data_IF_866337494237
#
_entry.id   IF_866337494237
#
_cell.length_a   1.000
_cell.length_b   1.000
_cell.length_c   1.000
_cell.angle_alpha   90.00
_cell.angle_beta   90.00
_cell.angle_gamma   90.00
#
_symmetry.space_group_name_H-M   'P 1'
#
loop_
_entity.id
_entity.type
_entity.pdbx_description
1 polymer ?
#
# COMPACT_ATOMS: atom_id res chain seq x y z
N UNK A 1 -17.89 7.93 -33.54
CA UNK A 1 -17.19 7.48 -32.61
C UNK A 1 -17.95 7.42 -31.36
N UNK A 2 -18.46 6.36 -30.32
CA UNK A 2 -18.93 5.96 -29.56
C UNK A 2 -18.54 6.71 -28.80
N UNK A 3 -19.31 7.07 -27.13
CA UNK A 3 -18.77 7.79 -26.25
C UNK A 3 -18.14 6.49 -25.06
N UNK A 4 -18.29 5.64 -25.04
CA UNK A 4 -17.24 4.42 -24.76
C UNK A 4 -15.97 4.02 -25.36
N UNK A 5 -15.60 4.65 -26.77
CA UNK A 5 -14.51 4.61 -27.12
C UNK A 5 -13.44 5.71 -27.00
N UNK A 6 -13.94 6.77 -26.29
CA UNK A 6 -13.22 8.36 -26.45
C UNK A 6 -12.40 7.71 -25.38
N UNK A 7 -12.58 7.86 -24.15
CA UNK A 7 -11.14 7.27 -23.04
C UNK A 7 -10.29 6.63 -23.95
N UNK A 8 -10.25 5.39 -24.74
CA UNK A 8 -9.51 4.67 -24.93
C UNK A 8 -8.57 5.34 -26.23
N UNK A 9 -9.75 6.26 -26.76
CA UNK A 9 -8.76 7.06 -28.38
C UNK A 9 -8.11 8.32 -27.23
N UNK A 10 -8.47 8.83 -26.56
CA UNK A 10 -7.59 9.88 -25.61
C UNK A 10 -6.07 9.22 -25.34
N UNK A 11 -6.61 8.02 -24.25
CA UNK A 11 -5.08 7.43 -23.91
C UNK A 11 -4.01 7.34 -24.90
N UNK A 12 -4.41 7.35 -26.40
CA UNK A 12 -3.74 7.15 -27.48
C UNK A 12 -3.36 8.22 -28.57
N UNK A 13 -4.43 9.45 -28.34
CA UNK A 13 -3.88 10.35 -28.78
C UNK A 13 -2.57 11.46 -28.24
N UNK A 14 -1.51 11.38 -29.40
CA UNK A 14 -0.52 12.17 -29.38
C UNK A 14 -0.37 13.36 -28.73
N UNK A 15 -1.27 14.08 -29.35
CA UNK A 15 -1.32 15.43 -28.16
C UNK A 15 -1.88 15.76 -27.00
N UNK A 16 -2.79 15.07 -26.66
CA UNK A 16 -3.09 14.45 -25.22
C UNK A 16 -1.91 14.21 -24.46
N UNK A 17 -1.43 12.76 -24.79
CA UNK A 17 0.21 12.24 -24.32
C UNK A 17 0.74 13.37 -24.10
N UNK A 18 1.30 14.18 -25.15
CA UNK A 18 2.01 14.91 -25.01
C UNK A 18 2.40 16.19 -24.17
N UNK A 19 0.22 16.71 -24.05
CA UNK A 19 0.00 17.32 -22.90
C UNK A 19 0.61 16.26 -21.48
N UNK A 20 -0.16 15.64 -21.16
CA UNK A 20 0.04 14.84 -19.68
C UNK A 20 1.56 14.27 -19.41
N UNK A 21 2.42 14.01 -20.44
CA UNK A 21 3.72 13.70 -20.40
C UNK A 21 4.38 15.29 -19.46
N UNK A 22 4.21 16.28 -20.04
CA UNK A 22 4.69 17.85 -19.60
C UNK A 22 4.59 17.73 -18.43
N UNK A 23 2.98 17.75 -18.05
CA UNK A 23 2.03 17.46 -16.56
C UNK A 23 2.58 16.86 -15.57
N UNK A 24 2.96 15.24 -15.90
CA UNK A 24 3.58 14.36 -15.24
C UNK A 24 5.10 14.94 -15.07
N UNK A 25 6.18 15.40 -15.58
CA UNK A 25 7.64 15.97 -15.48
C UNK A 25 7.56 17.18 -14.59
N UNK A 26 6.72 17.82 -14.39
CA UNK A 26 6.33 18.70 -13.94
C UNK A 26 6.52 18.87 -12.54
N UNK A 27 4.93 17.82 -12.32
CA UNK A 27 4.80 17.70 -10.95
C UNK A 27 6.29 17.12 -10.31
N UNK A 28 6.85 15.68 -11.21
CA UNK A 28 7.99 15.14 -10.95
C UNK A 28 9.03 15.86 -10.18
N UNK A 29 9.29 17.20 -11.23
CA UNK A 29 10.20 18.09 -11.03
C UNK A 29 10.33 18.80 -9.77
N UNK A 30 8.99 19.19 -9.21
CA UNK A 30 8.55 19.97 -8.48
C UNK A 30 8.87 19.50 -6.94
N UNK A 31 8.53 17.89 -7.39
CA UNK A 31 8.95 16.86 -5.90
C UNK A 31 10.66 17.48 -5.65
N UNK A 32 11.08 17.42 -6.23
CA UNK A 32 13.10 17.48 -6.26
C UNK A 32 13.85 19.23 -6.74
N UNK A 33 13.68 19.89 -5.93
CA UNK A 33 14.29 21.41 -5.71
C UNK A 33 15.32 21.28 -6.19
N UNK A 34 16.25 20.35 -5.63
CA UNK A 34 17.35 20.56 -6.26
C UNK A 34 18.11 20.03 -7.50
N UNK A 35 17.00 19.57 -8.31
CA UNK A 35 17.44 19.57 -9.91
C UNK A 35 16.63 20.89 -10.82
N UNK A 36 17.83 20.91 -11.13
CA UNK A 36 18.03 21.85 -12.89
C UNK A 36 17.20 21.59 -13.67
N UNK A 37 16.21 21.47 -14.26
CA UNK A 37 15.30 21.33 -15.17
C UNK A 37 15.37 21.73 -16.41
N UNK A 38 15.39 20.42 -17.28
CA UNK A 38 15.79 20.85 -18.68
C UNK A 38 14.96 21.82 -19.99
N UNK A 39 13.70 21.84 -19.27
CA UNK A 39 12.91 22.40 -19.78
C UNK A 39 12.08 23.49 -18.81
N UNK A 40 11.96 24.65 -19.21
CA UNK A 40 10.82 25.49 -18.77
C UNK A 40 9.33 24.53 -19.02
N UNK A 41 8.90 24.23 -17.91
CA UNK A 41 7.53 23.50 -17.87
C UNK A 41 6.53 24.39 -18.10
N UNK A 42 6.58 25.07 -18.78
CA UNK A 42 5.17 26.29 -18.71
C UNK A 42 3.86 25.22 -19.09
N UNK A 43 3.06 25.32 -17.98
CA UNK A 43 1.71 24.52 -18.31
C UNK A 43 0.69 26.04 -17.90
N UNK A 44 0.26 26.38 -18.81
CA UNK A 44 -0.85 27.41 -19.08
C UNK A 44 -2.06 26.75 -18.33
N UNK A 45 -2.78 27.85 -17.76
CA UNK A 45 -3.88 27.43 -16.83
C UNK A 45 -5.05 26.72 -17.88
N UNK A 46 -5.21 27.65 -18.99
CA UNK A 46 -5.78 26.40 -20.31
C UNK A 46 -5.66 25.28 -20.64
N UNK A 47 -4.62 24.69 -20.05
CA UNK A 47 -3.85 23.02 -20.57
C UNK A 47 -4.71 22.62 -19.25
N UNK A 48 -4.30 23.00 -18.19
CA UNK A 48 -4.85 22.14 -16.90
C UNK A 48 -7.01 21.83 -16.95
N UNK A 49 -7.37 22.93 -17.13
CA UNK A 49 -8.97 22.82 -17.22
C UNK A 49 -9.15 21.86 -18.86
N UNK A 50 -8.10 21.69 -19.73
CA UNK A 50 -8.38 20.94 -20.49
C UNK A 50 -7.96 19.41 -20.23
N UNK A 51 -6.88 19.42 -19.33
CA UNK A 51 -6.24 17.93 -18.68
C UNK A 51 -7.52 17.61 -17.67
N UNK A 52 -8.01 18.39 -16.70
CA UNK A 52 -9.50 18.15 -16.15
C UNK A 52 -10.19 17.63 -16.58
N UNK A 53 -10.56 17.92 -17.42
CA UNK A 53 -11.95 17.55 -18.58
C UNK A 53 -11.30 16.15 -19.31
N UNK A 54 -10.50 16.22 -19.83
CA UNK A 54 -9.72 14.65 -19.92
C UNK A 54 -10.16 13.83 -18.94
N UNK A 55 -8.86 14.17 -17.99
CA UNK A 55 -9.25 13.35 -16.48
C UNK A 55 -10.60 12.97 -15.87
N UNK A 56 -11.51 13.39 -16.26
CA UNK A 56 -13.36 12.98 -16.13
C UNK A 56 -13.44 12.09 -16.60
N UNK A 57 -13.00 12.24 -18.08
CA UNK A 57 -13.66 11.28 -19.35
C UNK A 57 -13.04 9.74 -18.64
N UNK A 58 -11.50 9.46 -18.56
CA UNK A 58 -10.54 8.80 -18.68
C UNK A 58 -11.06 8.20 -17.24
N UNK A 59 -11.17 8.46 -16.07
CA UNK A 59 -11.74 7.79 -14.78
C UNK A 59 -12.76 7.22 -14.74
N UNK A 60 -13.62 7.47 -16.17
CA UNK A 60 -15.07 6.34 -16.29
C UNK A 60 -14.34 5.08 -17.00
N UNK A 61 -13.24 4.51 -16.98
CA UNK A 61 -12.97 3.88 -17.54
C UNK A 61 -11.86 2.41 -16.96
N UNK A 62 -12.42 1.11 -17.11
CA UNK A 62 -11.67 0.22 -16.28
C UNK A 62 -10.06 0.16 -17.38
N UNK A 63 -9.76 1.32 -17.67
CA UNK A 63 -8.04 0.93 -18.33
C UNK A 63 -7.25 1.37 -17.92
N UNK A 64 -6.14 0.86 -17.57
CA UNK A 64 -5.08 0.85 -16.42
C UNK A 64 -4.54 2.73 -16.69
N UNK A 65 -4.34 2.94 -18.22
CA UNK A 65 -3.80 4.24 -19.08
C UNK A 65 -4.70 4.94 -18.56
N UNK A 66 -5.99 5.01 -19.00
CA UNK A 66 -6.58 5.92 -18.92
C UNK A 66 -7.02 5.87 -16.93
N UNK A 67 -7.30 5.28 -16.28
CA UNK A 67 -6.92 5.43 -15.03
C UNK A 67 -5.65 5.99 -14.34
N UNK A 68 -4.54 5.81 -14.56
CA UNK A 68 -3.13 6.12 -14.25
C UNK A 68 -3.02 7.48 -14.96
N UNK A 69 -3.85 7.96 -16.36
CA UNK A 69 -3.32 9.67 -16.65
C UNK A 69 -4.42 10.06 -16.01
N UNK A 70 -5.61 9.89 -15.24
CA UNK A 70 -6.62 10.14 -14.58
C UNK A 70 -6.59 10.48 -13.26
N UNK A 71 -5.28 10.14 -12.65
CA UNK A 71 -4.90 9.79 -10.93
C UNK A 71 -3.59 11.65 -11.50
N UNK A 72 -2.87 11.20 -12.23
CA UNK A 72 -1.63 11.85 -12.06
C UNK A 72 -2.46 13.38 -12.74
N UNK A 73 -3.01 13.75 -13.36
CA UNK A 73 -3.83 14.94 -13.74
C UNK A 73 -4.74 15.27 -12.32
N UNK A 74 -5.58 15.01 -11.66
CA UNK A 74 -5.97 14.99 -10.54
C UNK A 74 -4.78 15.27 -9.67
N UNK A 75 -3.74 14.08 -9.09
CA UNK A 75 -2.80 14.82 -7.82
C UNK A 75 -2.22 16.18 -8.41
N UNK A 76 -1.44 16.06 -9.68
CA UNK A 76 -0.93 17.75 -9.98
C UNK A 76 -1.58 18.80 -9.49
N UNK A 77 -3.29 18.70 -9.68
CA UNK A 77 -4.20 19.80 -9.63
C UNK A 77 -4.49 19.90 -8.24
N UNK A 78 -4.33 19.14 -7.75
CA UNK A 78 -4.46 19.27 -6.03
C UNK A 78 -3.10 19.66 -5.28
N UNK A 79 -2.18 19.87 -5.88
CA UNK A 79 -1.47 19.98 -5.07
C UNK A 79 -0.68 21.36 -5.56
N UNK A 80 -0.34 21.49 -6.99
CA UNK A 80 0.00 22.59 -7.70
C UNK A 80 -1.05 23.68 -8.35
N UNK A 81 -2.59 23.63 -8.31
CA UNK A 81 -3.79 24.27 -8.33
C UNK A 81 -3.48 25.71 -7.45
N UNK A 82 -3.39 26.81 -7.72
CA UNK A 82 -4.17 28.03 -6.98
C UNK A 82 -5.68 27.53 -7.26
N UNK A 83 -6.56 27.53 -7.60
CA UNK A 83 -8.10 27.63 -8.00
C UNK A 83 -8.56 26.19 -7.21
N UNK A 84 -9.37 27.25 -6.19
CA UNK A 84 -10.37 25.90 -5.86
C UNK A 84 -11.00 25.23 -6.24
N UNK A 85 -12.04 25.74 -7.48
CA UNK A 85 -12.94 24.68 -8.56
C UNK A 85 -12.23 23.93 -8.74
N UNK A 86 -10.63 24.21 -9.65
CA UNK A 86 -10.31 22.98 -9.87
C UNK A 86 -9.53 21.86 -8.84
N UNK A 87 -9.27 22.25 -7.32
CA UNK A 87 -9.12 21.18 -6.70
C UNK A 87 -10.63 20.42 -6.54
N UNK A 88 -11.43 21.14 -6.73
CA UNK A 88 -12.72 20.80 -6.61
C UNK A 88 -12.94 19.53 -7.19
N UNK A 89 -13.10 19.89 -8.51
CA UNK A 89 -12.73 19.12 -9.82
C UNK A 89 -11.72 17.77 -9.45
N UNK A 90 -10.58 18.07 -9.05
CA UNK A 90 -9.87 16.95 -9.37
C UNK A 90 -10.04 15.88 -8.19
N UNK A 91 -10.73 16.44 -6.98
CA UNK A 91 -11.18 15.59 -5.94
C UNK A 91 -12.52 15.24 -6.78
N UNK A 92 -13.24 15.49 -7.14
CA UNK A 92 -14.55 14.13 -7.94
C UNK A 92 -13.99 13.74 -8.82
N UNK A 93 -12.83 13.64 -9.41
CA UNK A 93 -12.25 12.94 -10.38
C UNK A 93 -11.46 11.54 -9.55
N UNK A 94 -11.05 12.02 -8.47
CA UNK A 94 -10.61 10.63 -7.31
C UNK A 94 -11.48 9.66 -6.99
N UNK A 95 -12.94 10.75 -6.11
CA UNK A 95 -14.04 10.73 -5.74
C UNK A 95 -14.44 9.26 -6.50
N UNK A 96 -14.41 9.59 -8.54
CA UNK A 96 -15.02 8.68 -9.27
C UNK A 96 -13.84 7.55 -9.48
N UNK A 97 -12.88 7.73 -9.35
CA UNK A 97 -11.93 7.02 -9.33
C UNK A 97 -11.69 5.38 -7.97
N UNK A 98 -12.70 6.07 -7.07
CA UNK A 98 -13.20 5.49 -5.83
C UNK A 98 -11.49 5.34 -4.92
N UNK A 99 -10.76 6.26 -4.91
CA UNK A 99 -9.53 7.04 -4.54
C UNK A 99 -9.89 7.56 -3.72
N UNK A 100 -10.60 7.31 -2.07
CA UNK A 100 -11.24 8.18 -0.86
C UNK A 100 -10.07 8.34 -0.22
N UNK A 101 -9.11 7.46 0.07
CA UNK A 101 -7.83 7.99 0.76
C UNK A 101 -7.01 8.89 0.44
N UNK A 102 -7.19 9.07 -0.93
CA UNK A 102 -5.87 10.27 -1.16
C UNK A 102 -6.51 11.45 -0.79
N UNK A 103 -8.27 11.11 -1.55
CA UNK A 103 -8.88 12.78 -0.63
C UNK A 103 -8.83 13.05 0.53
N UNK A 104 -8.97 12.17 1.79
CA UNK A 104 -8.85 12.41 2.97
C UNK A 104 -7.25 12.90 3.26
N UNK A 105 -6.36 12.29 2.80
CA UNK A 105 -5.23 12.76 3.09
C UNK A 105 -4.55 14.10 2.88
N UNK A 106 -5.58 14.44 1.16
CA UNK A 106 -5.53 15.82 0.58
C UNK A 106 -6.04 16.90 1.30
N UNK A 107 -6.94 16.08 2.11
CA UNK A 107 -7.82 17.45 3.25
C UNK A 107 -6.85 17.64 4.45
N UNK A 108 -6.33 16.37 5.24
CA UNK A 108 -5.72 16.12 6.21
C UNK A 108 -4.40 16.83 5.98
N UNK A 109 -3.45 17.27 4.46
CA UNK A 109 -2.71 18.11 4.37
C UNK A 109 -2.88 19.60 4.02
N UNK A 110 -4.02 19.98 4.22
CA UNK A 110 -4.46 21.13 3.99
C UNK A 110 -4.81 21.65 2.15
N UNK A 111 -4.66 20.44 1.35
CA UNK A 111 -4.41 20.45 -0.23
C UNK A 111 -5.85 20.47 -0.62
N UNK A 112 -6.32 20.31 0.16
CA UNK A 112 -8.30 20.37 -0.29
C UNK A 112 -8.92 20.82 0.94
N UNK A 113 -10.13 21.72 0.30
CA UNK A 113 -11.05 22.17 1.75
C UNK A 113 -11.64 21.53 1.96
N UNK A 114 -12.24 20.97 3.25
CA UNK A 114 -13.32 19.72 3.77
C UNK A 114 -14.62 20.51 2.91
N UNK A 115 -15.80 19.52 3.07
CA UNK A 115 -16.85 19.21 2.38
C UNK A 115 -16.90 19.38 0.94
N UNK A 116 -15.96 19.83 -0.16
CA UNK A 116 -15.54 19.64 -1.20
C UNK A 116 -16.72 19.41 -1.82
N UNK A 117 -17.66 18.24 -1.60
CA UNK A 117 -18.88 17.62 -2.70
C UNK A 117 -19.72 18.62 -2.58
N UNK A 118 -19.81 19.75 -1.29
CA UNK A 118 -20.81 20.92 -1.24
C UNK A 118 -20.97 21.76 -2.62
N UNK A 119 -19.49 21.87 -2.55
CA UNK A 119 -19.16 22.60 -3.77
C UNK A 119 -19.22 22.51 -5.15
N UNK A 120 -19.64 21.08 -5.13
CA UNK A 120 -19.95 20.92 -6.77
C UNK A 120 -20.68 20.79 -7.03
N UNK A 121 -20.99 21.19 -8.55
CA UNK A 121 -22.32 21.65 -9.14
C UNK A 121 -23.14 20.04 -9.08
N UNK A 122 -25.07 20.60 -8.45
CA UNK A 122 -26.21 19.95 -8.14
C UNK A 122 -25.68 18.51 -9.06
N UNK A 123 -25.58 18.21 -10.40
CA UNK A 123 -24.83 16.69 -11.33
C UNK A 123 -23.64 16.02 -10.54
N UNK A 124 -23.06 16.64 -10.09
CA UNK A 124 -21.82 16.37 -9.15
C UNK A 124 -22.01 15.97 -8.10
N UNK A 125 -22.69 16.18 -7.36
CA UNK A 125 -23.45 16.13 -6.00
C UNK A 125 -24.06 15.02 -5.72
N UNK A 126 -25.13 14.70 -6.89
CA UNK A 126 -25.81 13.24 -7.20
C UNK A 126 -24.91 12.40 -7.31
N UNK A 127 -23.83 12.37 -8.04
CA UNK A 127 -22.98 11.46 -8.49
C UNK A 127 -22.40 11.01 -7.53
N UNK A 128 -21.48 11.86 -6.59
CA UNK A 128 -20.83 11.19 -5.39
C UNK A 128 -21.83 11.01 -4.51
N UNK A 129 -23.04 11.12 -4.75
CA UNK A 129 -23.69 10.87 -3.08
C UNK A 129 -23.83 9.15 -3.75
N UNK A 130 -24.37 9.21 -5.44
CA UNK A 130 -24.76 7.60 -5.69
C UNK A 130 -23.83 6.85 -5.08
N UNK A 131 -22.60 7.26 -5.51
CA UNK A 131 -21.29 6.38 -5.33
C UNK A 131 -20.92 6.20 -4.30
N UNK A 132 -21.26 7.23 -3.54
CA UNK A 132 -21.40 6.64 -1.61
C UNK A 132 -22.09 5.55 -1.82
N UNK A 133 -23.45 5.71 -1.61
CA UNK A 133 -24.47 4.96 -1.52
C UNK A 133 -23.94 3.61 -1.85
N UNK A 134 -23.64 3.38 -3.51
CA UNK A 134 -22.98 2.23 -4.29
C UNK A 134 -21.66 1.19 -3.67
N UNK A 135 -20.83 2.36 -2.72
CA UNK A 135 -19.46 1.83 -2.35
C UNK A 135 -19.37 1.67 -1.13
N UNK A 136 -20.80 1.90 -0.35
CA UNK A 136 -20.85 1.72 1.25
C UNK A 136 -21.10 0.46 1.66
N UNK A 137 -20.57 -0.30 2.50
CA UNK A 137 -20.45 -1.35 2.58
C UNK A 137 -20.52 -1.24 4.13
N UNK A 138 -22.01 -2.34 4.64
CA UNK A 138 -22.27 -2.49 6.43
C UNK A 138 -21.31 -3.79 6.58
N UNK A 139 -20.98 -3.91 8.29
CA UNK A 139 -20.09 -4.24 8.63
C UNK A 139 -20.96 -4.77 10.15
N UNK A 140 -21.60 -5.76 10.58
CA UNK A 140 -22.29 -5.71 11.79
C UNK A 140 -23.55 -5.45 11.96
N UNK A 141 -23.76 -4.35 13.07
CA UNK A 141 -24.95 -3.75 13.13
C UNK A 141 -24.93 -1.98 13.25
N UNK A 142 -23.97 -1.43 13.30
CA UNK A 142 -23.42 -0.23 13.22
C UNK A 142 -21.81 0.35 12.51
N UNK A 143 -21.74 -0.43 11.94
CA UNK A 143 -20.40 0.14 11.20
C UNK A 143 -20.63 0.51 9.73
N UNK A 144 -20.10 1.37 9.43
CA UNK A 144 -19.86 1.44 7.55
C UNK A 144 -18.71 2.09 7.09
N UNK A 145 -17.95 1.27 5.95
CA UNK A 145 -17.16 1.43 5.31
C UNK A 145 -17.44 1.79 4.05
N UNK A 146 -16.76 2.60 3.85
CA UNK A 146 -16.43 3.75 2.03
C UNK A 146 -15.46 2.96 1.48
N UNK A 147 -16.38 1.60 1.08
CA UNK A 147 -15.18 0.99 0.40
C UNK A 147 -14.50 1.72 -1.39
N UNK A 148 -13.94 1.19 -1.93
CA UNK A 148 -13.13 1.61 -3.38
C UNK A 148 -14.24 0.62 -4.05
N UNK A 149 -13.81 0.46 -5.51
CA UNK A 149 -14.76 -0.21 -6.35
C UNK A 149 -14.23 -2.08 -6.16
N UNK A 150 -13.13 -2.29 -6.01
CA UNK A 150 -12.58 -3.43 -5.88
C UNK A 150 -12.87 -4.17 -4.65
N UNK A 151 -13.18 -3.29 -3.47
CA UNK A 151 -13.09 -3.92 -1.95
C UNK A 151 -15.08 -4.14 -2.27
N UNK A 152 -15.70 -3.17 -2.91
CA UNK A 152 -17.23 -3.91 -3.32
C UNK A 152 -17.45 -5.07 -3.80
N UNK A 153 -16.58 -4.90 -4.79
CA UNK A 153 -16.96 -6.08 -5.77
C UNK A 153 -16.34 -7.69 -5.17
N UNK A 154 -15.24 -7.27 -4.22
CA UNK A 154 -14.46 -8.34 -3.37
C UNK A 154 -15.95 -8.63 -2.04
N UNK A 155 -16.82 -7.67 -1.85
CA UNK A 155 -18.08 -8.36 -0.62
C UNK A 155 -19.30 -8.67 -1.02
N UNK A 156 -19.29 -8.44 -2.45
CA UNK A 156 -20.62 -8.95 -3.17
C UNK A 156 -20.15 -10.57 -3.18
N UNK A 157 -18.88 -10.37 -4.08
CA UNK A 157 -18.82 -11.96 -4.28
C UNK A 157 -18.23 -12.84 -3.20
N UNK A 158 -17.48 -12.31 -2.22
CA UNK A 158 -17.65 -12.86 -0.53
C UNK A 158 -18.82 -13.15 -0.01
N UNK A 159 -20.14 -12.27 -0.26
CA UNK A 159 -21.29 -12.96 0.59
C UNK A 159 -21.65 -14.32 -0.74
N UNK A 160 -21.80 -14.21 -1.89
CA UNK A 160 -22.40 -15.35 -3.02
C UNK A 160 -21.38 -16.56 -3.25
N UNK A 161 -20.39 -16.49 -2.87
CA UNK A 161 -19.54 -17.65 -3.22
C UNK A 161 -18.50 -18.54 -2.15
N UNK A 162 -18.23 -19.34 -2.40
CA UNK A 162 -17.21 -20.22 -0.98
C UNK A 162 -16.31 -20.32 -1.01
N UNK A 163 -15.26 -20.29 -2.44
CA UNK A 163 -14.07 -20.49 -2.58
C UNK A 163 -13.89 -18.90 -3.63
N UNK A 164 -12.47 -18.07 -3.46
CA UNK A 164 -12.79 -16.50 -3.96
C UNK A 164 -10.81 -16.95 -4.51
N UNK A 165 -10.81 -16.58 -5.26
CA UNK A 165 -9.31 -15.97 -5.93
C UNK A 165 -9.48 -14.63 -6.14
N UNK A 166 -8.76 -13.76 -5.51
CA UNK A 166 -8.36 -12.23 -5.80
C UNK A 166 -7.17 -11.63 -6.25
N UNK A 167 -7.15 -11.33 -6.67
CA UNK A 167 -5.67 -10.87 -7.24
C UNK A 167 -6.05 -9.36 -7.66
N UNK A 168 -5.34 -8.18 -7.01
CA UNK A 168 -5.25 -7.04 -6.67
C UNK A 168 -3.62 -6.36 -6.48
N UNK A 169 -3.60 -5.15 -6.99
CA UNK A 169 -2.30 -4.31 -5.99
C UNK A 169 -2.36 -4.45 -4.70
N UNK A 170 -1.44 -4.15 -4.17
CA UNK A 170 -1.32 -4.12 -2.71
C UNK A 170 -1.84 -2.29 -2.46
N UNK A 171 -1.84 -1.33 -2.83
CA UNK A 171 -2.51 -0.03 -2.67
C UNK A 171 -3.68 0.09 -2.69
N UNK A 172 -4.05 -1.20 -3.17
CA UNK A 172 -6.09 -1.18 -3.28
C UNK A 172 -6.82 -1.36 -1.84
N UNK A 173 -5.81 -2.17 -0.52
CA UNK A 173 -6.47 -2.30 0.63
C UNK A 173 -6.69 -3.55 0.81
N UNK A 174 -6.03 -4.19 -0.06
CA UNK A 174 -6.69 -5.79 0.31
C UNK A 174 -6.51 -6.20 1.22
N UNK A 175 -5.44 -5.87 2.24
CA UNK A 175 -5.65 -6.35 3.76
C UNK A 175 -6.79 -6.18 4.28
N UNK A 176 -7.08 -5.09 4.83
CA UNK A 176 -8.12 -3.74 4.84
C UNK A 176 -9.19 -4.76 4.63
N UNK A 177 -9.87 -4.89 3.60
CA UNK A 177 -10.98 -5.69 3.22
C UNK A 177 -11.00 -6.81 3.96
N UNK A 178 -9.98 -7.86 3.82
CA UNK A 178 -10.11 -9.19 4.17
C UNK A 178 -10.29 -9.04 5.43
N UNK A 179 -9.09 -8.38 6.10
CA UNK A 179 -9.82 -7.97 7.99
C UNK A 179 -11.35 -7.50 8.71
N UNK A 180 -11.86 -6.68 7.39
CA UNK A 180 -13.47 -6.22 7.65
C UNK A 180 -14.50 -7.42 7.32
N UNK A 181 -13.91 -8.51 6.71
CA UNK A 181 -14.76 -9.23 6.34
C UNK A 181 -14.47 -10.27 7.20
N UNK A 182 -13.45 -10.51 7.79
CA UNK A 182 -13.11 -11.38 9.05
C UNK A 182 -14.35 -10.84 10.19
N UNK A 183 -14.01 -10.00 10.54
CA UNK A 183 -14.97 -9.04 11.02
C UNK A 183 -16.43 -9.04 11.17
N UNK A 184 -17.17 -9.05 9.91
CA UNK A 184 -18.14 -9.35 9.88
C UNK A 184 -18.82 -10.64 9.78
N UNK A 185 -18.00 -11.89 9.29
CA UNK A 185 -17.82 -13.26 9.54
C UNK A 185 -18.18 -13.53 11.01
N UNK A 186 -17.37 -13.28 11.55
CA UNK A 186 -17.41 -12.97 13.52
C UNK A 186 -18.62 -12.80 13.80
N UNK A 187 -19.03 -11.84 13.51
CA UNK A 187 -20.33 -11.30 13.51
C UNK A 187 -21.65 -11.89 13.53
N UNK A 188 -21.60 -12.67 12.34
CA UNK A 188 -22.77 -13.22 12.00
C UNK A 188 -23.05 -14.78 12.37
N UNK A 189 -21.94 -15.27 13.40
CA UNK A 189 -21.64 -16.79 13.20
C UNK A 189 -21.19 -16.76 14.96
N UNK A 190 -21.68 -17.15 15.45
CA UNK A 190 -21.29 -17.82 17.02
C UNK A 190 -20.42 -19.17 16.79
N UNK A 191 -19.23 -19.33 17.45
CA UNK A 191 -18.50 -19.76 17.90
C UNK A 191 -17.68 -20.29 16.41
N UNK A 192 -17.31 -19.10 15.52
CA UNK A 192 -16.40 -19.92 14.07
C UNK A 192 -14.94 -20.40 14.47
N UNK A 193 -14.13 -20.82 14.07
CA UNK A 193 -12.85 -21.03 13.69
C UNK A 193 -12.32 -20.35 12.41
N UNK A 194 -11.71 -19.48 12.18
CA UNK A 194 -11.56 -18.96 11.29
C UNK A 194 -9.61 -19.11 11.43
N UNK A 195 -8.70 -19.34 10.28
CA UNK A 195 -7.62 -19.18 9.62
C UNK A 195 -7.04 -18.36 9.15
N UNK A 196 -5.93 -17.43 9.19
CA UNK A 196 -5.91 -16.45 8.35
C UNK A 196 -4.28 -17.04 8.39
N UNK A 197 -3.72 -17.49 6.89
CA UNK A 197 -2.21 -17.82 6.53
C UNK A 197 -1.92 -16.40 5.95
N UNK A 198 -0.48 -16.26 6.57
CA UNK A 198 0.52 -15.19 5.84
C UNK A 198 1.98 -15.84 5.90
N UNK A 199 2.84 -15.91 4.91
CA UNK A 199 3.67 -16.52 4.20
C UNK A 199 4.86 -16.10 5.16
N UNK A 200 5.18 -15.15 6.41
CA UNK A 200 5.82 -14.76 6.57
C UNK A 200 5.66 -14.42 8.47
N UNK A 201 6.56 -14.51 9.19
CA UNK A 201 6.82 -14.34 10.64
C UNK A 201 6.22 -12.73 10.70
N UNK A 202 6.82 -11.88 10.15
CA UNK A 202 6.57 -10.42 10.17
C UNK A 202 4.97 -10.12 10.19
N UNK A 203 4.64 -10.78 8.91
CA UNK A 203 2.96 -10.28 8.67
C UNK A 203 2.39 -11.15 9.57
N UNK A 204 2.53 -11.99 10.57
CA UNK A 204 1.80 -12.80 11.79
C UNK A 204 1.37 -11.62 12.51
N UNK A 205 2.54 -10.87 12.84
CA UNK A 205 2.80 -9.92 13.83
C UNK A 205 2.00 -8.50 13.25
N UNK A 206 2.15 -8.31 12.48
CA UNK A 206 1.48 -7.04 11.21
C UNK A 206 -0.29 -7.67 11.87
N UNK A 207 -0.56 -8.43 10.89
CA UNK A 207 -2.06 -9.06 10.93
C UNK A 207 -2.92 -9.59 12.17
N UNK A 208 -2.01 -9.85 13.19
CA UNK A 208 -2.00 -10.03 14.53
C UNK A 208 -2.67 -8.69 15.29
N UNK A 209 -1.52 -7.63 15.32
CA UNK A 209 -2.20 -6.26 15.71
C UNK A 209 -3.16 -5.52 15.07
N UNK A 210 -3.32 -5.80 14.01
CA UNK A 210 -4.77 -5.46 13.10
C UNK A 210 -6.25 -5.81 13.39
N UNK A 211 -5.63 -7.07 13.40
CA UNK A 211 -6.99 -7.88 13.48
C UNK A 211 -7.42 -7.52 15.58
N UNK A 212 -6.36 -7.44 15.97
CA UNK A 212 -6.39 -7.44 17.64
C UNK A 212 -7.33 -6.21 17.94
N UNK A 213 -6.35 -5.00 17.10
CA UNK A 213 -6.89 -4.16 17.35
C UNK A 213 -8.55 -3.42 17.04
N UNK A 214 -9.31 -4.49 15.69
CA UNK A 214 -10.54 -4.42 15.21
C UNK A 214 -11.44 -4.86 16.14
N UNK A 215 -11.45 -6.37 16.07
CA UNK A 215 -12.00 -7.03 17.08
C UNK A 215 -11.96 -7.56 18.69
N UNK A 216 -11.02 -6.94 19.04
CA UNK A 216 -10.89 -6.78 20.55
C UNK A 216 -9.84 -6.10 20.76
N UNK A 217 -10.02 -4.12 20.77
CA UNK A 217 -9.45 -3.48 21.14
C UNK A 217 -9.31 -3.31 22.30
N UNK A 218 -10.32 -3.97 23.57
CA UNK A 218 -10.12 -3.50 24.86
C UNK A 218 -9.06 -5.10 25.28
N UNK A 219 -8.74 -5.88 24.52
CA UNK A 219 -8.29 -7.07 25.03
C UNK A 219 -8.91 -7.91 26.01
N UNK A 220 -9.97 -8.20 25.61
CA UNK A 220 -11.36 -8.83 26.63
C UNK A 220 -10.80 -10.33 27.09
N UNK A 221 -10.47 -10.72 25.57
CA UNK A 221 -10.41 -12.37 25.75
C UNK A 221 -11.86 -12.88 24.90
N UNK A 222 -12.83 -12.32 24.77
CA UNK A 222 -14.26 -12.67 24.08
C UNK A 222 -13.67 -13.52 22.87
N UNK A 223 -12.74 -13.02 21.80
CA UNK A 223 -12.54 -13.46 20.38
C UNK A 223 -11.10 -14.11 21.11
N UNK A 224 -10.92 -15.46 20.74
CA UNK A 224 -9.44 -16.14 21.29
C UNK A 224 -8.52 -16.19 19.44
N UNK A 225 -7.46 -15.24 20.23
CA UNK A 225 -6.91 -14.90 18.45
C UNK A 225 -5.41 -14.89 18.89
N UNK A 226 -4.96 -16.19 18.14
CA UNK A 226 -3.82 -16.57 18.66
C UNK A 226 -2.93 -16.96 17.35
N UNK A 227 -1.40 -16.80 17.87
CA UNK A 227 0.09 -16.34 16.47
C UNK A 227 0.19 -18.17 16.80
N UNK A 228 0.45 -18.80 18.20
CA UNK A 228 0.85 -19.96 18.32
C UNK A 228 0.04 -21.28 18.04
N UNK A 229 1.06 -22.82 17.60
CA UNK A 229 -0.06 -23.81 17.27
C UNK A 229 0.43 -24.16 18.93
N UNK A 230 -0.49 -23.95 19.40
CA UNK A 230 -0.23 -24.54 20.90
C UNK A 230 -1.66 -25.67 21.27
N UNK A 231 -1.61 -26.87 21.36
CA UNK A 231 -3.02 -27.37 22.28
C UNK A 231 -4.03 -26.93 22.63
N UNK A 232 -3.45 -25.61 23.95
CA UNK A 232 -4.41 -24.72 24.98
C UNK A 232 -4.89 -23.68 23.80
N UNK A 233 -4.40 -23.44 22.69
CA UNK A 233 -4.86 -22.41 22.52
C UNK A 233 -6.04 -22.35 21.28
N UNK A 234 -6.96 -23.38 20.96
CA UNK A 234 -7.84 -23.70 20.62
C UNK A 234 -9.11 -23.81 21.67
N UNK A 235 -10.36 -22.93 21.58
CA UNK A 235 -11.54 -22.86 22.58
C UNK A 235 -12.45 -23.04 21.62
N UNK A 236 -13.66 -24.63 22.01
CA UNK A 236 -14.53 -24.69 21.54
C UNK A 236 -15.66 -23.75 21.82
N UNK A 237 -15.53 -23.26 23.09
CA UNK A 237 -16.57 -22.64 23.67
C UNK A 237 -17.09 -20.89 22.91
N UNK A 238 -15.37 -20.51 22.29
CA UNK A 238 -15.76 -19.23 21.80
C UNK A 238 -15.41 -19.14 19.85
N UNK A 239 -15.53 -18.54 19.57
CA UNK A 239 -14.69 -17.96 18.39
C UNK A 239 -13.10 -17.45 18.13
N UNK A 240 -12.52 -18.83 16.81
CA UNK A 240 -11.38 -18.54 17.14
C UNK A 240 -10.56 -17.96 15.93
N UNK A 241 -9.75 -17.43 16.63
CA UNK A 241 -8.96 -16.29 15.24
C UNK A 241 -7.24 -16.96 14.86
N UNK A 242 -6.78 -17.69 14.30
CA UNK A 242 -5.66 -17.83 13.97
C UNK A 242 -4.78 -17.81 13.12
N UNK A 243 -3.78 -16.76 13.54
CA UNK A 243 -2.95 -16.22 12.53
C UNK A 243 -1.47 -17.37 12.84
N UNK A 244 -1.66 -17.51 11.13
CA UNK A 244 -0.17 -18.79 11.16
C UNK A 244 0.12 -18.85 10.15
N UNK A 245 1.64 -19.47 9.84
CA UNK A 245 2.01 -19.51 8.40
C UNK A 245 2.13 -20.79 8.46
N UNK A 246 2.04 -21.47 7.11
CA UNK A 246 1.88 -23.06 6.77
C UNK A 246 2.52 -24.06 7.77
N UNK A 247 3.82 -23.74 8.13
CA UNK A 247 3.98 -24.69 9.05
C UNK A 247 3.32 -24.67 10.35
N UNK A 248 3.27 -23.18 10.58
CA UNK A 248 2.41 -23.46 12.34
C UNK A 248 0.92 -23.98 12.00
N UNK A 249 0.17 -23.78 10.85
CA UNK A 249 -0.83 -24.40 10.81
C UNK A 249 -0.67 -26.17 10.59
N UNK A 250 0.24 -26.54 10.21
CA UNK A 250 0.36 -28.20 9.80
C UNK A 250 0.83 -28.58 11.38
N UNK A 251 1.42 -27.53 12.53
CA UNK A 251 2.54 -27.86 13.51
C UNK A 251 0.42 -28.29 14.32
N UNK A 252 -0.02 -26.98 13.81
CA UNK A 252 -1.79 -26.71 14.80
C UNK A 252 -2.69 -28.48 14.90
N UNK A 253 -2.26 -28.59 13.17
CA UNK A 253 -3.32 -29.87 13.09
C UNK A 253 -2.60 -31.39 13.57
N UNK A 254 -1.89 -31.46 13.91
CA UNK A 254 -1.06 -32.73 14.20
C UNK A 254 -1.12 -32.61 16.38
N UNK A 255 -1.04 -30.79 16.29
CA UNK A 255 -0.97 -31.16 17.86
C UNK A 255 -2.62 -31.41 18.37
N UNK A 256 -3.39 -31.43 17.80
CA UNK A 256 -5.04 -31.68 18.32
C UNK A 256 -5.16 -33.20 18.40
N UNK A 257 -5.85 -33.71 19.53
CA UNK A 257 -6.40 -34.79 19.26
C UNK A 257 -7.94 -34.83 18.66
N UNK A 258 -8.77 -34.19 18.69
CA UNK A 258 -9.77 -33.50 17.97
C UNK A 258 -9.78 -32.70 16.57
N UNK A 259 -10.21 -33.20 15.58
CA UNK A 259 -10.34 -32.21 14.60
C UNK A 259 -11.11 -31.25 14.51
N UNK A 260 -10.60 -29.79 14.47
CA UNK A 260 -11.37 -28.72 14.37
C UNK A 260 -12.08 -28.37 13.29
N UNK A 261 -13.23 -27.74 13.28
CA UNK A 261 -14.06 -27.69 12.16
C UNK A 261 -13.46 -26.32 11.29
N UNK A 262 -13.15 -25.92 10.44
CA UNK A 262 -12.19 -24.35 10.25
C UNK A 262 -13.79 -24.23 9.14
N UNK A 263 -14.38 -22.55 9.72
CA UNK A 263 -15.02 -22.31 9.15
C UNK A 263 -14.33 -21.51 7.84
N UNK A 264 -13.45 -20.67 8.29
CA UNK A 264 -13.03 -19.64 7.52
C UNK A 264 -11.56 -19.93 7.06
N UNK A 265 -10.73 -20.48 5.80
CA UNK A 265 -9.60 -20.13 5.37
C UNK A 265 -9.47 -19.00 4.28
N UNK A 266 -8.17 -17.80 5.38
CA UNK A 266 -7.97 -17.09 4.42
C UNK A 266 -6.50 -16.96 4.14
N UNK A 267 -5.51 -17.05 2.46
CA UNK A 267 -4.75 -17.21 2.28
C UNK A 267 -4.09 -15.91 1.66
N UNK A 268 -3.52 -15.36 2.50
CA UNK A 268 -3.34 -14.11 2.36
C UNK A 268 -1.88 -14.21 1.39
N UNK A 269 -0.93 -13.90 0.39
CA UNK A 269 0.11 -13.97 -0.32
C UNK A 269 0.06 -15.54 -1.16
N UNK A 270 -0.90 -15.60 -1.66
CA UNK A 270 -1.39 -16.69 -2.15
C UNK A 270 -0.16 -17.21 -3.43
N UNK A 271 0.16 -16.60 -4.11
CA UNK A 271 1.27 -16.29 -5.58
C UNK A 271 2.22 -17.00 -4.65
N UNK A 272 2.55 -17.29 -3.48
CA UNK A 272 3.78 -18.01 -3.12
C UNK A 272 2.98 -19.42 -3.24
N UNK A 273 2.44 -19.73 -3.55
CA UNK A 273 1.95 -21.27 -4.24
C UNK A 273 3.14 -21.75 -5.11
N UNK A 274 3.10 -21.01 -5.79
CA UNK A 274 4.12 -21.25 -6.88
C UNK A 274 6.13 -20.93 -6.63
N UNK A 275 6.15 -20.97 -5.47
CA UNK A 275 7.71 -21.04 -4.43
C UNK A 275 7.94 -22.44 -4.59
N UNK A 276 9.06 -23.10 -4.53
CA UNK A 276 10.05 -24.17 -4.21
C UNK A 276 9.37 -24.70 -3.41
N UNK A 277 10.06 -24.94 -2.16
CA UNK A 277 9.65 -26.13 -1.08
C UNK A 277 7.88 -25.15 -0.50
N UNK A 278 8.07 -24.41 -0.11
CA UNK A 278 7.33 -23.43 0.28
C UNK A 278 5.74 -23.62 -0.19
N UNK A 279 6.16 -23.59 -1.31
CA UNK A 279 4.43 -23.26 -2.19
C UNK A 279 4.29 -25.23 -2.22
N UNK A 280 4.80 -25.97 -2.47
CA UNK A 280 4.57 -27.47 -1.97
C UNK A 280 3.44 -27.56 -0.67
N UNK A 281 4.40 -27.37 0.62
CA UNK A 281 3.70 -27.19 1.84
C UNK A 281 2.67 -26.77 1.67
N UNK A 282 2.28 -25.23 1.45
CA UNK A 282 1.23 -24.42 1.22
C UNK A 282 0.01 -25.23 0.54
N UNK A 283 0.28 -25.67 -0.38
CA UNK A 283 -0.61 -26.52 -1.10
C UNK A 283 -1.12 -27.91 -0.56
N UNK A 284 -0.23 -28.34 0.37
CA UNK A 284 -0.62 -29.95 1.60
C UNK A 284 -1.22 -29.38 2.13
N UNK A 285 -1.04 -28.44 2.66
CA UNK A 285 -1.45 -28.00 4.16
C UNK A 285 -3.15 -27.20 3.53
N UNK A 286 -3.13 -26.85 2.17
CA UNK A 286 -4.71 -26.57 1.60
C UNK A 286 -5.91 -27.74 1.36
N UNK A 287 -5.11 -28.61 1.01
CA UNK A 287 -5.65 -29.98 0.57
C UNK A 287 -6.08 -30.74 1.81
N UNK A 288 -5.02 -30.70 2.53
CA UNK A 288 -5.57 -31.56 3.99
C UNK A 288 -6.23 -30.66 4.74
N UNK A 289 -6.50 -29.56 4.66
CA UNK A 289 -7.41 -28.76 5.72
C UNK A 289 -9.03 -28.84 4.47
N UNK A 290 -9.32 -28.99 3.63
CA UNK A 290 -10.27 -28.85 2.47
C UNK A 290 -10.83 -29.82 3.03
N UNK A 291 -10.01 -30.96 2.15
CA UNK A 291 -10.76 -32.46 2.74
C UNK A 291 -10.79 -32.67 4.05
N UNK A 292 -10.92 -31.90 5.27
CA UNK A 292 -11.47 -32.16 6.69
C UNK A 292 -12.55 -31.26 6.79
N UNK A 293 -12.80 -30.38 5.69
CA UNK A 293 -13.31 -29.29 6.13
C UNK A 293 -14.49 -29.08 4.76
N UNK A 294 -15.55 -30.11 4.76
CA UNK A 294 -16.01 -30.11 3.34
C UNK A 294 -17.30 -28.59 2.82
N UNK A 295 -17.36 -27.55 3.72
CA UNK A 295 -18.30 -26.38 3.84
C UNK A 295 -17.29 -25.14 4.01
N UNK A 296 -16.41 -25.05 4.17
CA UNK A 296 -15.10 -24.16 4.24
C UNK A 296 -15.15 -23.08 3.28
N UNK A 297 -15.10 -22.24 3.70
CA UNK A 297 -14.71 -20.55 3.06
C UNK A 297 -13.42 -20.64 2.45
N UNK A 298 -13.02 -20.59 1.28
CA UNK A 298 -11.48 -20.07 1.37
C UNK A 298 -11.24 -18.84 0.02
N UNK A 299 -10.30 -18.48 1.13
CA UNK A 299 -10.17 -16.72 0.35
C UNK A 299 -8.87 -16.87 0.03
N UNK A 300 -8.50 -16.98 -1.40
CA UNK A 300 -6.79 -16.73 -1.92
C UNK A 300 -7.02 -15.42 -2.14
N UNK A 301 -5.78 -14.22 -1.40
CA UNK A 301 -5.63 -13.06 -1.88
C UNK A 301 -4.48 -13.23 -2.21
N UNK A 302 -3.43 -12.79 -3.89
CA UNK A 302 -2.83 -12.37 -4.32
C UNK A 302 -2.24 -11.29 -4.80
N UNK A 303 -0.94 -10.53 -5.01
CA UNK A 303 -0.52 -9.36 -5.88
C UNK A 303 -0.58 -9.78 -7.03
N UNK A 304 -1.06 -9.01 -8.04
CA UNK A 304 -1.17 -8.99 -9.46
C UNK A 304 -0.61 -10.82 -10.11
N UNK A 305 -0.99 -11.83 -9.64
CA UNK A 305 -1.26 -13.09 -10.46
C UNK A 305 -1.87 -12.84 -11.27
N UNK A 306 -0.96 -13.53 -12.52
CA UNK A 306 -1.27 -13.59 -14.16
C UNK A 306 -2.68 -14.46 -14.16
N UNK A 307 -2.88 -15.62 -13.29
CA UNK A 307 -4.02 -16.65 -13.50
C UNK A 307 -4.21 -17.26 -12.06
N UNK A 308 -5.52 -15.85 -11.73
CA UNK A 308 -5.76 -16.09 -9.93
C UNK A 308 -6.64 -17.60 -10.28
N UNK A 309 -7.12 -17.94 -11.52
CA UNK A 309 -8.38 -18.70 -11.51
C UNK A 309 -7.34 -20.78 -11.35
N UNK A 310 -6.37 -20.20 -11.20
CA UNK A 310 -5.75 -21.92 -11.04
C UNK A 310 -5.55 -22.17 -9.79
N UNK A 311 -5.80 -21.03 -8.85
CA UNK A 311 -5.58 -21.34 -7.25
C UNK A 311 -6.88 -21.81 -7.38
N UNK A 312 -8.37 -22.24 -8.16
CA UNK A 312 -9.35 -23.15 -7.80
C UNK A 312 -9.91 -24.14 -7.93
N UNK A 313 -8.59 -24.43 -8.78
CA UNK A 313 -8.87 -25.57 -9.18
C UNK A 313 -9.21 -26.69 -8.67
N UNK A 314 -8.97 -26.76 -7.06
CA UNK A 314 -9.15 -27.80 -6.26
C UNK A 314 -10.57 -27.28 -4.94
N UNK A 315 -11.07 -26.49 -5.89
CA UNK A 315 -12.21 -26.25 -5.02
C UNK A 315 -13.26 -27.08 -5.34
N UNK A 316 -14.21 -27.64 -4.54
CA UNK A 316 -14.89 -29.06 -4.42
C UNK A 316 -16.24 -28.47 -5.31
N UNK A 317 -16.02 -30.16 -5.98
CA UNK A 317 -16.59 -30.32 -7.22
C UNK A 317 -18.47 -29.94 -6.98
N UNK A 318 -18.37 -28.93 -7.59
CA UNK A 318 -20.14 -27.77 -7.41
C UNK A 318 -20.14 -27.04 -6.40
N UNK A 319 -19.02 -26.58 -5.66
CA UNK A 319 -18.83 -25.38 -4.74
C UNK A 319 -18.80 -24.30 -5.76
N UNK A 320 -19.65 -23.02 -4.95
CA UNK A 320 -20.04 -21.77 -5.76
C UNK A 320 -18.32 -21.14 -5.86
N UNK A 321 -17.47 -20.86 -6.98
CA UNK A 321 -16.24 -20.16 -6.69
C UNK A 321 -16.09 -18.70 -8.03
N UNK A 322 -15.07 -17.83 -7.59
CA UNK A 322 -15.34 -16.45 -8.33
C UNK A 322 -13.85 -16.17 -8.51
N UNK A 323 -13.74 -15.13 -9.41
CA UNK A 323 -12.67 -14.53 -9.78
C UNK A 323 -12.38 -13.14 -9.86
N UNK A 324 -11.51 -12.63 -9.09
CA UNK A 324 -11.64 -10.97 -9.15
C UNK A 324 -10.42 -10.75 -9.69
N UNK A 325 -9.80 -10.12 -10.52
CA UNK A 325 -8.65 -9.62 -11.14
C UNK A 325 -9.12 -8.40 -11.18
N UNK A 326 -8.12 -7.20 -10.29
CA UNK A 326 -8.33 -6.01 -10.46
C UNK A 326 -7.03 -5.50 -10.83
N UNK A 327 -7.14 -4.17 -11.86
CA UNK A 327 -6.00 -3.76 -12.60
C UNK A 327 -5.41 -2.22 -12.02
N UNK A 328 -6.92 -2.31 -11.04
CA UNK A 328 -7.31 -0.68 -10.64
C UNK A 328 -5.70 0.10 -9.59
N UNK A 329 -5.20 0.73 -10.02
CA UNK A 329 -3.99 1.47 -9.50
C UNK A 329 -4.81 2.98 -8.64
N UNK A 330 -4.66 2.61 -7.66
CA UNK A 330 -4.97 3.45 -6.98
C UNK A 330 -3.78 4.68 -6.30
N UNK A 331 -2.29 4.46 -6.70
CA UNK A 331 -1.46 4.78 -6.40
C UNK A 331 -0.24 4.96 -7.75
N UNK A 332 -0.31 6.21 -8.12
CA UNK A 332 0.84 6.67 -9.09
C UNK A 332 2.27 6.08 -8.66
N UNK A 333 2.65 5.51 -9.61
CA UNK A 333 4.27 5.28 -9.54
C UNK A 333 5.26 6.13 -10.32
N UNK A 334 6.15 6.85 -9.70
CA UNK A 334 7.30 7.16 -10.62
C UNK A 334 8.22 7.21 -10.58
N UNK A 335 9.02 6.43 -11.78
CA UNK A 335 10.02 5.70 -12.05
C UNK A 335 10.91 6.79 -12.45
N UNK A 336 12.11 6.58 -11.55
CA UNK A 336 12.96 8.01 -11.77
C UNK A 336 14.52 6.85 -11.75
N UNK A 337 15.34 7.57 -13.05
CA UNK A 337 16.86 6.67 -13.23
C UNK A 337 17.76 7.82 -12.68
N UNK A 338 18.96 7.80 -11.98
CA UNK A 338 19.71 9.19 -11.83
C UNK A 338 21.14 7.92 -12.20
N UNK A 339 22.17 8.88 -12.96
CA UNK A 339 23.63 8.84 -13.46
C UNK A 339 24.37 9.88 -13.15
N UNK A 340 25.43 9.13 -12.79
CA UNK A 340 26.69 10.24 -12.88
C UNK A 340 26.95 10.44 -14.20
N UNK A 341 27.38 11.97 -14.50
CA UNK A 341 28.48 12.52 -15.55
C UNK A 341 29.79 11.85 -15.80
N UNK A 342 30.01 11.98 -16.90
CA UNK A 342 31.47 11.32 -16.60
C UNK A 342 32.48 12.22 -16.62
N UNK A 343 33.54 12.42 -16.05
CA UNK A 343 34.83 13.15 -15.16
C UNK A 343 34.40 14.25 -14.45
N UNK A 344 32.55 14.46 -14.21
CA UNK A 344 32.43 15.34 -13.10
C UNK A 344 31.64 14.70 -12.18
N UNK A 345 32.17 14.13 -11.14
CA UNK A 345 31.82 13.07 -10.18
C UNK A 345 30.81 13.76 -9.40
N UNK A 346 30.58 15.07 -8.87
CA UNK A 346 29.25 15.88 -8.33
C UNK A 346 28.02 16.09 -9.39
N UNK A 347 28.34 15.64 -10.76
CA UNK A 347 27.33 16.09 -11.47
C UNK A 347 26.30 14.97 -12.01
N UNK A 348 25.12 15.44 -11.87
CA UNK A 348 24.06 13.73 -11.89
C UNK A 348 22.93 14.23 -12.82
N UNK A 349 22.82 13.55 -14.01
CA UNK A 349 21.68 13.23 -14.75
C UNK A 349 20.75 12.73 -14.17
N UNK A 350 18.88 13.44 -14.12
CA UNK A 350 17.78 12.69 -13.75
C UNK A 350 16.86 12.43 -14.78
N UNK A 351 16.57 10.89 -15.08
CA UNK A 351 15.88 10.88 -15.93
C UNK A 351 14.22 10.19 -15.77
N UNK A 352 13.05 10.61 -15.86
CA UNK A 352 11.76 10.05 -15.73
C UNK A 352 11.37 9.10 -16.61
N UNK A 353 10.70 7.52 -16.42
CA UNK A 353 10.04 6.99 -17.02
C UNK A 353 9.09 7.27 -17.69
N UNK A 354 8.31 7.79 -18.54
CA UNK A 354 6.74 7.73 -19.33
C UNK A 354 6.34 7.04 -19.90
N UNK A 355 5.13 5.93 -19.27
CA UNK A 355 5.17 4.79 -20.76
C UNK A 355 5.99 3.89 -21.21
N UNK A 356 7.33 3.58 -20.13
CA UNK A 356 8.14 2.59 -20.34
C UNK A 356 8.92 3.26 -21.33
N UNK A 357 9.44 4.70 -22.14
CA UNK A 357 10.35 5.68 -22.60
C UNK A 357 11.07 6.15 -21.59
N UNK A 358 11.85 6.24 -21.60
CA UNK A 358 12.89 6.97 -20.60
C UNK A 358 13.60 8.79 -21.33
N UNK A 359 13.22 9.43 -20.34
CA UNK A 359 13.20 10.86 -20.56
C UNK A 359 13.90 11.81 -20.07
N UNK A 360 14.58 12.61 -20.38
CA UNK A 360 15.72 13.37 -19.36
C UNK A 360 14.86 14.08 -18.67
N UNK A 361 14.83 15.07 -17.54
CA UNK A 361 14.06 15.48 -16.84
C UNK A 361 15.54 17.04 -16.20
N UNK A 362 16.43 16.54 -15.82
CA UNK A 362 17.52 17.64 -15.62
C UNK A 362 18.98 17.47 -15.16
N UNK A 363 19.50 18.24 -14.63
CA UNK A 363 21.10 17.32 -13.65
C UNK A 363 20.48 18.31 -12.33
N UNK A 364 21.35 17.56 -11.42
CA UNK A 364 21.51 18.04 -9.95
C UNK A 364 23.29 17.88 -9.99
N UNK A 365 23.33 18.15 -8.66
CA UNK A 365 24.48 18.54 -8.00
C UNK A 365 24.58 18.01 -6.66
N UNK A 366 25.65 16.85 -6.69
CA UNK A 366 26.08 16.40 -5.17
C UNK A 366 26.67 17.51 -4.76
N UNK A 367 26.32 18.43 -3.21
CA UNK A 367 27.74 18.70 -1.95
C UNK A 367 29.37 18.23 -1.92
N UNK A 368 29.21 17.01 -2.33
CA UNK A 368 30.17 16.45 -2.02
C UNK A 368 30.57 15.38 -2.82
N UNK A 369 31.90 15.12 -3.31
CA UNK A 369 32.18 13.91 -4.29
C UNK A 369 32.17 12.73 -3.59
N UNK A 370 31.06 11.72 -4.43
CA UNK A 370 30.63 10.05 -3.86
C UNK A 370 32.41 9.70 -4.00
N UNK A 371 33.36 9.62 -3.12
CA UNK A 371 34.78 8.88 -3.67
C UNK A 371 34.54 7.66 -3.34
N UNK A 372 33.35 6.82 -2.63
CA UNK A 372 33.30 5.18 -2.78
C UNK A 372 31.85 5.03 -3.23
N UNK A 373 31.61 3.88 -3.74
CA UNK A 373 30.95 3.05 -4.05
C UNK A 373 29.65 3.27 -3.29
N UNK A 374 29.84 2.87 -1.97
CA UNK A 374 29.22 3.30 -1.29
C UNK A 374 28.08 4.58 -0.52
N UNK A 375 28.92 5.78 -0.91
CA UNK A 375 28.33 7.19 -0.86
C UNK A 375 27.44 7.94 -2.31
N UNK A 376 27.93 6.85 -3.43
CA UNK A 376 26.92 7.09 -4.07
C UNK A 376 25.46 7.42 -3.88
N UNK A 377 24.74 5.94 -3.11
CA UNK A 377 23.50 6.36 -2.86
C UNK A 377 23.26 6.47 -1.62
N UNK A 378 24.12 7.62 -0.51
CA UNK A 378 24.05 8.16 0.44
C UNK A 378 23.54 9.38 0.06
N UNK A 379 24.44 9.91 -0.72
CA UNK A 379 24.50 11.26 -0.93
C UNK A 379 23.55 11.90 -1.73
N UNK A 380 23.30 11.00 -2.77
CA UNK A 380 22.17 11.20 -4.18
C UNK A 380 20.56 11.15 -3.25
N UNK A 381 20.77 10.16 -1.84
CA UNK A 381 19.76 9.91 -0.72
C UNK A 381 19.35 11.11 -0.23
N UNK A 382 20.13 11.55 0.17
CA UNK A 382 20.68 13.02 0.81
C UNK A 382 19.96 14.41 0.29
N UNK A 383 20.72 13.88 -1.16
CA UNK A 383 20.68 15.34 -2.01
C UNK A 383 18.70 15.55 -3.27
N UNK A 384 18.52 14.33 -2.78
CA UNK A 384 17.05 14.03 -3.19
C UNK A 384 16.10 14.43 -2.16
N UNK A 385 16.23 13.92 -0.83
CA UNK A 385 14.85 13.68 -0.33
C UNK A 385 15.30 14.74 1.22
N UNK A 386 16.13 15.95 1.03
CA UNK A 386 16.54 16.64 2.29
C UNK A 386 15.17 17.53 2.45
N UNK A 387 14.69 17.57 1.72
CA UNK A 387 13.41 18.33 1.67
C UNK A 387 11.88 17.87 1.59
N UNK A 388 12.05 16.46 2.27
CA UNK A 388 10.94 15.66 2.34
C UNK A 388 10.90 14.85 3.37
N UNK A 389 10.08 14.10 4.39
CA UNK A 389 10.43 13.31 5.06
C UNK A 389 9.85 11.93 4.41
N UNK A 390 9.67 10.80 5.08
CA UNK A 390 9.31 9.37 4.86
C UNK A 390 10.26 8.76 3.69
N UNK A 391 11.23 9.21 3.59
CA UNK A 391 12.26 8.31 2.65
C UNK A 391 12.75 7.08 2.93
N UNK A 392 12.39 5.86 2.11
CA UNK A 392 13.34 4.51 2.44
C UNK A 392 14.49 4.12 1.45
N UNK A 393 15.51 4.04 1.96
CA UNK A 393 16.82 3.77 1.41
C UNK A 393 17.41 2.47 1.37
N UNK A 394 16.90 1.40 0.33
CA UNK A 394 17.11 0.33 -0.11
C UNK A 394 18.53 0.23 0.31
N UNK A 395 19.55 -1.03 0.82
CA UNK A 395 20.81 -1.52 0.74
C UNK A 395 20.60 -3.20 0.91
N UNK A 396 22.18 -3.68 0.85
CA UNK A 396 21.90 -5.50 0.88
C UNK A 396 22.33 -5.79 2.00
N UNK A 397 22.67 -5.13 3.05
CA UNK A 397 23.07 -6.24 4.77
C UNK A 397 22.96 -5.07 5.49
N UNK A 398 22.37 -5.29 6.51
CA UNK A 398 22.74 -4.54 8.20
C UNK A 398 24.00 -3.41 8.07
N UNK A 399 25.47 -4.27 7.90
CA UNK A 399 26.42 -3.17 8.07
C UNK A 399 26.63 -1.95 6.47
N UNK A 400 25.55 -2.44 5.83
CA UNK A 400 25.85 -1.29 4.27
C UNK A 400 24.65 -0.34 5.49
N UNK A 401 23.43 -0.62 6.20
CA UNK A 401 22.50 0.12 6.27
C UNK A 401 23.04 1.36 7.68
N UNK A 402 23.58 0.75 8.35
CA UNK A 402 24.23 1.28 9.57
C UNK A 402 25.04 2.56 8.47
N UNK A 403 26.18 1.92 7.69
CA UNK A 403 26.90 2.92 6.78
C UNK A 403 26.24 4.10 6.14
N UNK A 404 25.37 3.33 5.67
CA UNK A 404 24.52 4.45 4.78
C UNK A 404 24.03 5.42 5.71
N UNK A 405 22.80 5.38 6.84
CA UNK A 405 22.71 5.97 7.22
C UNK A 405 23.43 6.96 8.14
N UNK A 406 24.44 6.88 8.45
CA UNK A 406 26.02 7.90 9.14
C UNK A 406 26.56 8.37 7.75
N UNK A 407 26.22 7.93 7.12
CA UNK A 407 26.84 9.03 5.89
C UNK A 407 25.44 10.22 5.28
N UNK A 408 24.19 9.81 5.73
CA UNK A 408 23.13 10.89 5.29
C UNK A 408 23.05 11.58 6.70
N UNK A 409 23.38 11.39 8.00
CA UNK A 409 23.10 11.41 9.42
C UNK A 409 24.35 12.80 9.31
N UNK A 410 25.58 12.45 8.67
CA UNK A 410 26.77 13.41 8.88
C UNK A 410 26.37 14.33 7.80
N UNK A 411 25.59 14.37 6.85
CA UNK A 411 25.49 15.44 5.75
C UNK A 411 24.36 16.33 6.18
N UNK A 412 23.66 16.16 7.20
CA UNK A 412 22.21 17.06 7.61
C UNK A 412 23.06 17.86 9.40
N UNK A 413 22.88 18.86 9.09
CA UNK A 413 23.41 20.17 10.16
C UNK A 413 22.63 20.18 11.42
N UNK A 414 21.56 19.84 11.61
CA UNK A 414 20.36 19.68 13.00
C UNK A 414 20.20 18.85 13.03
N UNK A 415 20.36 18.90 14.58
CA UNK A 415 19.57 17.44 15.15
C UNK A 415 18.09 17.67 15.96
N UNK A 416 17.77 16.81 15.78
CA UNK A 416 15.97 16.18 16.30
C UNK A 416 15.65 16.88 17.31
N UNK A 417 14.78 17.73 17.93
CA UNK A 417 14.38 18.35 19.24
C UNK A 417 12.89 17.54 19.53
N UNK A 418 12.29 16.42 18.70
CA UNK A 418 10.99 15.79 18.46
C UNK A 418 11.21 14.47 20.01
N UNK A 419 10.43 14.53 20.57
CA UNK A 419 10.55 14.17 22.15
C UNK A 419 9.94 12.85 22.08
N UNK A 420 9.32 11.96 21.13
CA UNK A 420 9.46 10.91 21.04
C UNK A 420 10.51 10.59 20.20
N UNK A 421 11.48 10.87 19.50
CA UNK A 421 12.96 10.71 18.42
C UNK A 421 13.93 10.40 19.68
N UNK A 422 13.74 11.36 20.91
CA UNK A 422 14.64 11.34 22.28
C UNK A 422 14.25 10.29 22.80
N UNK A 423 13.14 10.01 23.34
CA UNK A 423 12.32 8.39 24.12
C UNK A 423 13.32 7.57 23.40
N UNK A 424 12.88 7.26 21.94
CA UNK A 424 13.65 6.35 21.87
C UNK A 424 14.87 5.99 21.48
N UNK A 425 16.05 7.31 21.40
CA UNK A 425 17.33 7.28 21.70
C UNK A 425 17.47 6.96 22.85
N UNK A 426 16.56 7.09 23.98
CA UNK A 426 17.03 6.74 25.51
C UNK A 426 16.50 5.17 25.82
N UNK A 427 15.47 4.80 25.29
CA UNK A 427 15.13 3.10 25.01
C UNK A 427 16.48 2.32 24.77
N UNK A 428 16.57 2.87 23.33
CA UNK A 428 17.66 1.92 22.60
C UNK A 428 19.23 1.77 23.71
N UNK A 429 19.44 3.20 24.44
CA UNK A 429 20.52 3.16 24.93
C UNK A 429 20.61 2.09 26.32
N UNK A 430 19.26 2.44 26.69
CA UNK A 430 19.16 1.07 27.87
C UNK A 430 19.14 -0.31 27.15
N UNK A 431 18.35 -1.01 25.95
CA UNK A 431 18.18 -2.03 25.72
C UNK A 431 18.93 -2.43 24.99
N UNK A 432 19.67 -1.88 23.83
CA UNK A 432 21.16 -2.12 23.16
C UNK A 432 22.81 -2.02 23.85
N UNK A 433 22.91 -0.68 23.82
CA UNK A 433 24.10 0.07 24.27
C UNK A 433 23.74 1.29 24.16
N UNK A 434 24.72 2.28 25.09
CA UNK A 434 24.88 3.95 25.11
C UNK A 434 25.31 4.45 23.45
N UNK A 435 26.51 3.68 23.31
CA UNK A 435 27.21 3.82 21.94
C UNK A 435 26.39 2.66 20.39
N UNK A 436 25.37 2.80 20.83
CA UNK A 436 24.72 1.72 19.65
C UNK A 436 24.66 2.94 18.07
N UNK A 437 24.72 2.88 16.76
CA UNK A 437 24.65 3.55 16.36
C UNK A 437 23.22 4.15 15.86
N UNK A 438 22.41 3.66 15.65
CA UNK A 438 21.19 4.20 15.72
C UNK A 438 20.83 5.29 16.71
N UNK A 439 21.60 5.84 17.79
CA UNK A 439 21.68 6.66 18.86
C UNK A 439 22.05 8.05 18.45
N UNK A 440 23.20 7.86 17.74
CA UNK A 440 23.64 8.87 16.99
C UNK A 440 22.94 9.23 15.33
N UNK A 441 22.62 8.60 14.68
CA UNK A 441 21.65 8.62 12.97
C UNK A 441 20.28 9.43 13.76
N UNK A 442 19.87 8.87 14.63
CA UNK A 442 18.35 9.00 15.38
C UNK A 442 18.32 10.65 15.66
N UNK A 443 19.51 11.05 16.38
CA UNK A 443 19.46 12.18 16.61
C UNK A 443 19.08 13.42 15.36
N UNK A 444 20.15 12.57 14.33
CA UNK A 444 19.48 13.37 13.03
C UNK A 444 18.33 13.43 12.04
N UNK A 445 17.37 13.05 12.95
CA UNK A 445 16.43 12.31 12.52
C UNK A 445 16.42 11.15 11.48
N UNK A 446 17.09 10.15 11.37
CA UNK A 446 17.65 9.32 10.71
C UNK A 446 17.79 7.92 11.32
N UNK A 447 17.01 6.86 10.94
CA UNK A 447 17.11 5.09 11.30
C UNK A 447 17.60 4.46 10.52
N UNK A 448 18.12 3.38 10.61
CA UNK A 448 18.37 2.30 10.01
C UNK A 448 17.14 1.08 10.00
N UNK A 449 17.25 0.12 9.97
CA UNK A 449 16.23 -1.01 10.25
C UNK A 449 16.74 -2.11 9.26
N UNK A 450 17.09 -3.22 9.96
CA UNK A 450 17.32 -4.71 9.55
C UNK A 450 16.70 -5.96 10.41
N UNK A 451 16.95 -7.14 9.94
CA UNK A 451 16.00 -8.52 9.86
C UNK A 451 15.92 -8.96 12.11
N UNK A 452 17.85 -8.66 12.34
CA UNK A 452 17.76 -9.42 13.55
C UNK A 452 17.67 -7.89 14.54
N UNK A 453 17.55 -7.03 14.29
CA UNK A 453 17.21 -5.60 15.30
C UNK A 453 16.36 -6.21 16.53
N UNK A 454 16.37 -5.79 17.64
CA UNK A 454 15.45 -6.25 18.85
C UNK A 454 14.23 -5.53 18.70
N UNK A 455 12.96 -6.73 18.60
CA UNK A 455 11.53 -6.22 18.28
C UNK A 455 11.12 -4.64 18.94
N UNK A 456 11.00 -4.79 19.94
CA UNK A 456 10.81 -3.54 20.31
C UNK A 456 11.32 -2.06 19.81
N UNK A 457 12.67 -1.97 19.20
CA UNK A 457 13.47 -0.95 18.60
C UNK A 457 12.94 -0.76 17.33
N UNK A 458 12.81 -2.00 16.58
CA UNK A 458 11.95 -1.92 15.35
C UNK A 458 11.09 -1.14 15.28
N UNK A 459 10.13 -1.56 16.09
CA UNK A 459 8.21 -1.53 16.32
C UNK A 459 8.56 0.36 16.40
N UNK A 460 9.31 0.80 17.34
CA UNK A 460 9.48 2.06 17.49
C UNK A 460 9.57 3.20 16.44
N UNK A 461 11.06 2.26 15.37
CA UNK A 461 11.15 2.99 14.36
C UNK A 461 10.61 2.85 13.21
N UNK A 462 9.49 2.13 13.36
CA UNK A 462 8.42 1.80 12.50
C UNK A 462 7.19 2.97 12.86
N UNK A 463 7.03 2.98 13.79
CA UNK A 463 6.07 3.89 14.47
C UNK A 463 6.53 5.40 14.43
N UNK A 464 8.00 5.69 14.52
CA UNK A 464 8.52 7.53 13.96
C UNK A 464 8.00 7.68 12.58
N UNK A 465 8.86 6.82 11.85
CA UNK A 465 8.98 6.39 10.48
C UNK A 465 7.35 6.88 9.84
N UNK A 466 6.12 5.96 10.46
CA UNK A 466 4.57 6.77 9.74
C UNK A 466 4.28 7.43 10.29
N UNK A 467 4.77 8.24 11.22
CA UNK A 467 4.19 9.58 11.75
C UNK A 467 5.08 10.76 11.39
N UNK A 468 5.98 10.13 10.44
CA UNK A 468 6.75 11.48 9.65
C UNK A 468 7.69 12.20 10.76
N UNK A 469 8.54 11.29 11.43
CA UNK A 469 9.32 11.63 12.50
C UNK A 469 10.52 11.96 12.33
N UNK A 470 10.87 11.05 11.09
CA UNK A 470 12.17 10.24 10.71
C UNK A 470 12.31 10.07 9.45
#
# INVERSE_FOLDING_TARGET
MSMKDLPNWLVRNKGFIKKLEKLTIASVVGQFPSVRASHENDISDLDISYLLTCGSILSQSNDELCQDSALRISQYCLINSVNVQRKDSAALILDTLANNATVELAVEKGFLSEGFEKRLPIAGQLEAMKRKIEHTIEIGNDKFIYANKFQSEFWDSAQQNEWISVSAPTSVGKSFILESWVEDYIFKRDKSLIVYLVPTRALISEVFESIVTRLDPYRTGVINIQTLPLRTAYDNSKTNVFIFTQERLNIFYNSLNEKPIVDLLIIDEAHKIGDSLRGIFLQYVLEMTCARNRHIKVIFASPFTSNPELLLSDAPYKGKTSVIKSSYVTVNQNLIWVEQRQNTPKKWRMYFFFRGERQFIGDFDLENTPSSDSKRLSFVALTLGRHASGNVVYVNGAADAEKTAKQIADGLNYDTEDEDVLNLIELSEKVIHERFALNVTLRKGVAFHYGNMPLIIKTEVERLFSKGKI
#
